data_IF_645317089463
#
_entry.id   IF_645317089463
#
_cell.length_a   1.000
_cell.length_b   1.000
_cell.length_c   1.000
_cell.angle_alpha   90.00
_cell.angle_beta   90.00
_cell.angle_gamma   90.00
#
_symmetry.space_group_name_H-M   'P 1'
#
loop_
_entity.id
_entity.type
_entity.pdbx_description
1 polymer ?
#
# COMPACT_ATOMS: atom_id res chain seq x y z
N UNK A 1 3.05 9.13 -9.80
CA UNK A 1 2.09 9.27 -9.31
C UNK A 1 2.78 10.37 -8.37
N UNK A 2 2.36 11.27 -8.30
CA UNK A 2 3.25 12.45 -7.34
C UNK A 2 1.98 12.59 -6.50
N UNK A 3 1.75 12.25 -5.22
CA UNK A 3 0.67 12.75 -4.81
C UNK A 3 0.57 14.18 -3.60
N UNK A 4 2.17 13.93 -3.64
CA UNK A 4 2.38 15.42 -2.75
C UNK A 4 2.13 16.87 -3.88
N UNK A 5 1.94 16.67 -4.52
CA UNK A 5 1.74 17.31 -5.73
C UNK A 5 0.00 17.83 -5.47
N UNK A 6 -1.04 16.88 -5.13
CA UNK A 6 -2.22 16.91 -5.27
C UNK A 6 -2.78 17.47 -3.82
N UNK A 7 -3.42 18.74 -3.51
CA UNK A 7 -4.00 19.59 -2.70
C UNK A 7 -5.22 19.53 -3.26
N UNK A 8 -5.74 19.37 -2.16
CA UNK A 8 -7.48 18.66 -2.66
C UNK A 8 -8.44 19.75 -1.76
N UNK A 9 -9.64 20.57 -1.73
CA UNK A 9 -10.73 20.86 -0.71
C UNK A 9 -11.21 19.47 -0.34
N UNK A 10 -11.06 19.27 0.66
CA UNK A 10 -12.40 18.03 1.36
C UNK A 10 -13.10 18.45 2.17
N UNK A 11 -14.20 17.67 2.16
CA UNK A 11 -15.38 18.08 2.78
C UNK A 11 -15.69 17.07 3.87
N UNK A 12 -16.50 17.22 4.55
CA UNK A 12 -17.06 16.27 5.86
C UNK A 12 -18.85 15.91 5.12
N UNK A 13 -19.31 14.60 5.31
CA UNK A 13 -20.38 14.17 4.84
C UNK A 13 -20.95 13.53 6.05
N UNK A 14 -21.76 14.28 7.34
CA UNK A 14 -22.26 13.33 7.79
C UNK A 14 -23.09 12.63 7.60
N UNK A 15 -23.15 11.23 8.35
CA UNK A 15 -24.09 9.94 8.17
C UNK A 15 -25.00 9.70 8.84
N UNK A 16 -25.97 10.83 9.47
CA UNK A 16 -26.48 10.59 10.26
C UNK A 16 -27.92 9.85 9.82
N UNK A 17 -28.25 8.75 10.44
CA UNK A 17 -29.66 8.20 10.08
C UNK A 17 -30.16 8.23 11.28
N UNK A 18 -31.87 7.92 10.40
CA UNK A 18 -32.78 7.89 11.67
C UNK A 18 -33.27 6.71 11.82
N UNK A 19 -33.78 6.18 12.71
CA UNK A 19 -34.27 4.56 12.97
C UNK A 19 -34.96 4.16 12.19
N UNK A 20 -35.14 4.71 10.78
CA UNK A 20 -35.58 3.65 9.67
C UNK A 20 -34.38 3.57 9.05
N UNK A 21 -33.33 3.95 8.84
CA UNK A 21 -31.59 4.21 8.41
C UNK A 21 -31.78 5.11 7.07
N UNK A 22 -33.03 6.29 7.56
CA UNK A 22 -33.13 7.15 6.65
C UNK A 22 -31.77 8.28 6.40
N UNK A 23 -31.09 9.00 5.58
CA UNK A 23 -29.98 9.96 6.15
C UNK A 23 -30.77 10.73 6.28
N UNK A 24 -30.69 11.75 7.52
CA UNK A 24 -31.19 12.63 8.09
C UNK A 24 -30.65 13.89 7.87
N UNK A 25 -29.13 14.14 7.38
CA UNK A 25 -29.11 15.57 7.33
C UNK A 25 -27.31 15.32 5.76
N UNK A 26 -28.02 16.10 5.18
CA UNK A 26 -27.24 16.51 3.68
C UNK A 26 -26.28 17.70 3.26
N UNK A 27 -25.45 18.20 4.41
CA UNK A 27 -25.23 19.34 4.33
C UNK A 27 -24.15 18.85 4.20
N UNK A 28 -22.94 18.84 2.99
CA UNK A 28 -21.45 18.93 3.26
C UNK A 28 -20.74 20.07 3.45
N UNK A 29 -19.72 20.08 4.43
CA UNK A 29 -19.39 21.17 5.10
C UNK A 29 -17.96 21.27 4.54
N UNK A 30 -17.04 22.08 4.73
CA UNK A 30 -15.75 22.25 4.02
C UNK A 30 -14.94 21.55 5.79
N UNK A 31 -13.91 20.67 5.10
CA UNK A 31 -13.34 20.44 6.30
C UNK A 31 -12.28 21.85 7.20
N UNK A 32 -11.85 22.62 6.26
CA UNK A 32 -11.15 23.75 6.33
C UNK A 32 -11.23 24.70 5.30
N UNK A 33 -11.18 25.91 6.00
CA UNK A 33 -11.29 27.21 5.58
C UNK A 33 -9.65 27.69 5.10
N UNK A 34 -8.87 27.49 5.64
CA UNK A 34 -7.24 27.67 5.46
C UNK A 34 -6.45 27.17 4.38
N UNK A 35 -7.45 26.45 3.50
CA UNK A 35 -6.80 26.43 1.96
C UNK A 35 -6.50 24.92 1.82
N UNK A 36 -6.18 24.26 0.83
CA UNK A 36 -6.34 22.86 0.15
C UNK A 36 -5.44 22.04 1.17
N UNK A 37 -5.74 21.02 1.52
CA UNK A 37 -5.04 20.44 2.29
C UNK A 37 -4.91 18.95 1.72
N UNK A 38 -3.83 17.73 2.12
CA UNK A 38 -3.44 16.51 2.03
C UNK A 38 -4.06 15.55 2.74
N UNK A 39 -3.92 14.36 2.55
CA UNK A 39 -4.09 13.10 3.36
C UNK A 39 -4.51 12.71 4.61
N UNK A 40 -6.06 13.48 4.27
CA UNK A 40 -6.83 13.71 5.75
C UNK A 40 -7.04 12.14 6.38
N UNK A 41 -7.26 12.41 7.75
CA UNK A 41 -7.37 10.92 8.33
C UNK A 41 -7.74 11.32 9.61
N UNK A 42 -9.13 10.54 9.66
CA UNK A 42 -10.04 10.10 11.30
C UNK A 42 -9.06 9.58 12.29
N UNK A 43 -9.58 9.96 13.03
CA UNK A 43 -9.44 9.63 14.76
C UNK A 43 -10.08 8.27 14.62
N UNK A 44 -9.76 7.21 15.14
CA UNK A 44 -10.55 5.90 15.77
C UNK A 44 -12.10 6.28 16.18
N UNK A 45 -11.90 7.32 16.75
CA UNK A 45 -13.54 7.18 17.29
C UNK A 45 -14.08 8.05 16.45
N UNK A 46 -13.97 9.04 15.50
CA UNK A 46 -14.56 9.62 14.44
C UNK A 46 -14.77 10.82 14.70
N UNK A 47 -14.15 11.43 15.73
CA UNK A 47 -14.77 13.03 16.30
C UNK A 47 -13.44 13.90 16.30
N UNK A 48 -12.12 13.42 15.42
CA UNK A 48 -11.12 14.62 14.95
C UNK A 48 -11.04 13.84 13.83
N UNK A 49 -10.56 14.89 12.54
CA UNK A 49 -9.38 14.85 11.37
C UNK A 49 -8.07 15.73 11.65
N UNK A 50 -6.99 14.80 11.28
CA UNK A 50 -5.72 15.24 11.04
C UNK A 50 -5.35 15.37 9.45
N UNK A 51 -4.85 16.43 8.84
CA UNK A 51 -4.30 16.60 7.63
C UNK A 51 -3.21 17.31 7.68
N UNK A 52 -2.30 17.24 6.52
CA UNK A 52 -1.70 18.12 6.05
C UNK A 52 -1.51 19.80 5.28
N UNK A 53 -1.20 20.86 6.14
CA UNK A 53 -1.17 22.28 4.83
C UNK A 53 0.30 22.37 5.00
N UNK A 54 0.57 22.61 3.78
CA UNK A 54 2.01 23.58 3.51
C UNK A 54 2.91 23.08 4.30
N UNK A 55 2.92 21.45 4.31
CA UNK A 55 3.99 20.92 5.20
C UNK A 55 3.85 20.70 6.50
N UNK A 56 2.80 21.31 7.25
CA UNK A 56 2.75 20.85 8.71
C UNK A 56 1.43 20.38 8.45
N UNK A 57 1.28 19.56 10.18
CA UNK A 57 -0.42 19.26 10.30
C UNK A 57 -0.82 19.79 11.39
N UNK A 58 -2.27 19.72 10.57
CA UNK A 58 -3.37 20.05 11.68
C UNK A 58 -4.36 19.46 12.08
N UNK A 59 -5.09 19.66 12.70
CA UNK A 59 -6.07 19.20 13.86
C UNK A 59 -7.15 19.48 13.57
N UNK A 60 -8.52 19.05 13.36
CA UNK A 60 -9.85 19.50 13.07
C UNK A 60 -10.60 18.34 14.01
N UNK A 61 -11.34 19.08 15.63
CA UNK A 61 -12.32 18.81 15.97
C UNK A 61 -13.88 18.69 15.83
N UNK A 62 -14.35 17.67 15.16
CA UNK A 62 -15.63 18.28 14.40
C UNK A 62 -16.59 18.54 15.52
N UNK A 63 -16.63 18.01 16.66
CA UNK A 63 -17.65 18.07 17.77
C UNK A 63 -17.74 19.68 18.11
N UNK A 64 -16.69 20.24 17.87
CA UNK A 64 -16.55 21.80 18.16
C UNK A 64 -16.69 22.79 17.25
N UNK A 65 -17.73 22.71 16.27
CA UNK A 65 -17.67 23.28 15.66
C UNK A 65 -16.70 23.88 14.20
N UNK A 66 -15.39 22.32 13.85
CA UNK A 66 -14.93 22.09 12.87
C UNK A 66 -13.37 22.95 13.37
N UNK A 67 -13.78 23.08 14.75
CA UNK A 67 -12.25 24.18 15.18
C UNK A 67 -11.14 23.22 14.83
N UNK A 68 -10.13 24.27 13.73
CA UNK A 68 -9.03 23.38 13.67
C UNK A 68 -7.93 24.25 14.11
N UNK A 69 -6.83 23.46 14.91
CA UNK A 69 -5.94 24.10 15.34
C UNK A 69 -4.27 23.53 14.61
N UNK A 70 -3.46 23.96 14.38
CA UNK A 70 -1.62 23.70 14.11
C UNK A 70 -1.18 22.71 15.28
N UNK A 71 -0.73 22.05 14.76
CA UNK A 71 0.26 20.87 15.27
C UNK A 71 2.02 21.10 14.93
N UNK A 72 2.29 21.31 13.90
CA UNK A 72 3.31 21.94 13.73
C UNK A 72 3.75 23.01 13.04
N UNK A 73 4.68 23.35 13.09
CA UNK A 73 4.79 24.68 12.71
C UNK A 73 6.32 24.95 11.70
N UNK A 74 6.96 23.94 11.58
CA UNK A 74 8.32 24.01 11.04
C UNK A 74 8.82 23.18 9.54
N UNK A 75 7.07 23.26 9.34
CA UNK A 75 7.10 22.69 7.78
C UNK A 75 7.06 24.07 6.68
N UNK A 76 8.62 23.61 5.90
CA UNK A 76 8.92 24.22 4.82
C UNK A 76 9.47 23.69 3.70
N UNK A 77 8.56 23.74 2.29
CA UNK A 77 8.63 23.36 1.18
C UNK A 77 10.14 23.11 0.52
N UNK A 78 10.72 21.87 0.01
CA UNK A 78 12.40 21.67 -0.15
C UNK A 78 13.22 21.63 0.97
N UNK A 79 12.04 22.15 2.33
CA UNK A 79 13.50 21.71 4.22
C UNK A 79 13.04 20.67 4.42
N UNK A 80 11.56 21.39 5.19
CA UNK A 80 10.98 19.69 6.36
C UNK A 80 9.62 19.45 6.14
N UNK A 81 9.28 18.37 5.86
CA UNK A 81 8.06 17.60 5.83
C UNK A 81 7.47 17.18 6.81
N UNK A 82 6.03 17.54 7.50
CA UNK A 82 5.53 16.94 8.91
C UNK A 82 4.12 15.93 8.43
N UNK A 83 4.59 14.86 8.53
CA UNK A 83 3.48 14.04 8.37
C UNK A 83 3.01 13.24 6.71
N UNK A 84 4.27 13.86 5.58
CA UNK A 84 3.84 13.38 4.95
C UNK A 84 4.87 12.86 4.26
N UNK A 85 5.42 11.96 3.53
CA UNK A 85 6.81 11.56 2.65
C UNK A 85 7.39 12.80 2.07
N UNK A 86 8.89 12.38 1.60
CA UNK A 86 9.50 12.87 0.89
C UNK A 86 9.42 11.94 -0.58
N UNK A 87 10.12 12.45 -1.41
CA UNK A 87 9.95 11.69 -3.01
C UNK A 87 10.26 10.20 -2.79
N UNK A 88 11.68 9.94 -1.96
CA UNK A 88 11.77 8.68 -1.76
C UNK A 88 11.06 7.87 -1.21
N UNK A 89 10.78 8.32 0.31
CA UNK A 89 9.53 7.58 0.63
C UNK A 89 7.70 7.05 -0.15
N UNK A 90 7.69 8.29 -0.98
CA UNK A 90 6.33 8.20 -1.80
C UNK A 90 6.73 6.72 -2.70
N UNK A 91 8.04 7.19 -3.50
CA UNK A 91 8.09 6.25 -4.76
C UNK A 91 8.34 5.16 -4.25
N UNK A 92 9.89 4.89 -3.51
CA UNK A 92 10.05 3.71 -3.19
C UNK A 92 9.16 3.11 -2.11
N UNK A 93 8.97 3.36 -0.61
CA UNK A 93 8.12 2.83 0.14
C UNK A 93 6.76 2.60 -0.11
N UNK A 94 5.78 3.72 -1.05
CA UNK A 94 4.70 3.64 -1.91
C UNK A 94 3.85 3.99 -0.33
N UNK A 95 3.96 4.90 0.54
CA UNK A 95 3.18 5.59 1.14
C UNK A 95 2.91 7.17 0.75
N UNK A 96 1.82 7.80 0.91
CA UNK A 96 1.45 8.95 1.15
C UNK A 96 1.01 10.03 2.10
N UNK A 97 0.83 9.33 3.67
CA UNK A 97 0.43 9.63 4.96
C UNK A 97 1.44 9.10 5.85
N UNK A 98 2.14 10.09 6.44
CA UNK A 98 3.19 9.65 7.39
C UNK A 98 3.02 10.21 8.54
N UNK A 99 1.76 9.94 9.61
CA UNK A 99 1.13 10.21 10.73
C UNK A 99 -0.26 9.44 11.00
N UNK A 100 -0.30 9.17 12.36
CA UNK A 100 -1.15 8.02 12.84
C UNK A 100 -1.73 8.80 14.28
N UNK A 101 -3.19 8.22 14.15
CA UNK A 101 -4.06 8.41 15.43
C UNK A 101 -3.50 7.23 16.46
N UNK A 102 -3.52 7.15 17.77
CA UNK A 102 -3.36 6.39 19.01
C UNK A 102 -4.70 5.54 18.93
N UNK A 103 -4.88 4.71 19.23
CA UNK A 103 -5.71 3.76 19.60
C UNK A 103 -7.05 4.32 20.57
N UNK A 104 -6.55 5.13 21.17
CA UNK A 104 -7.64 6.11 22.35
C UNK A 104 -7.70 7.52 22.02
N UNK A 105 -7.21 7.62 20.94
CA UNK A 105 -7.47 8.86 20.33
C UNK A 105 -6.81 10.36 21.03
N UNK A 106 -5.58 10.16 22.10
CA UNK A 106 -5.15 11.07 22.78
C UNK A 106 -3.85 11.63 21.77
N UNK A 107 -3.52 10.75 21.11
CA UNK A 107 -2.13 11.24 20.33
C UNK A 107 -1.69 10.97 19.15
N UNK A 108 -1.24 12.17 18.48
CA UNK A 108 -0.79 11.81 16.94
C UNK A 108 0.70 11.28 16.97
N UNK A 109 0.79 10.27 16.23
CA UNK A 109 2.65 10.32 15.59
C UNK A 109 2.45 10.59 14.71
N UNK A 110 4.02 10.84 14.05
CA UNK A 110 4.46 11.07 12.96
C UNK A 110 5.63 11.00 12.83
N UNK A 111 6.10 11.18 11.30
CA UNK A 111 7.31 11.26 10.88
C UNK A 111 7.68 12.64 10.05
N UNK A 112 8.69 12.93 10.80
CA UNK A 112 9.14 14.52 10.60
C UNK A 112 10.44 14.04 9.06
N UNK A 113 10.75 14.37 8.07
CA UNK A 113 11.65 14.51 7.23
C UNK A 113 12.15 15.67 7.08
N UNK A 114 13.27 15.97 7.31
CA UNK A 114 14.37 16.89 7.04
C UNK A 114 15.37 16.94 6.01
N UNK A 115 14.74 17.42 4.51
CA UNK A 115 15.23 17.34 3.32
C UNK A 115 16.20 18.26 2.68
N UNK A 116 16.65 19.12 3.82
CA UNK A 116 17.70 20.48 3.77
C UNK A 116 18.58 20.04 2.48
N UNK A 117 19.48 19.02 3.01
CA UNK A 117 20.56 18.81 2.75
C UNK A 117 20.13 17.62 1.39
N UNK A 118 19.40 17.20 1.05
CA UNK A 118 18.87 16.56 -0.18
C UNK A 118 19.14 17.70 -1.43
N UNK A 119 20.17 16.79 -2.44
CA UNK A 119 20.16 17.59 -3.18
C UNK A 119 18.48 17.86 -4.25
N UNK A 120 18.56 18.71 -4.74
CA UNK A 120 17.15 19.64 -5.66
C UNK A 120 17.49 19.38 -7.56
N UNK A 121 16.39 18.78 -7.81
CA UNK A 121 16.39 18.38 -9.25
C UNK A 121 14.92 19.76 -9.88
N UNK A 122 15.01 20.43 -11.16
CA UNK A 122 14.54 21.05 -11.70
C UNK A 122 14.11 20.53 -12.88
N UNK A 123 12.82 20.44 -13.48
CA UNK A 123 12.40 20.45 -14.05
C UNK A 123 11.84 21.24 -15.20
N UNK A 124 10.99 21.69 -16.61
CA UNK A 124 10.21 23.05 -17.47
C UNK A 124 8.97 22.19 -17.22
N UNK A 125 7.91 22.75 -16.61
CA UNK A 125 6.43 22.95 -16.78
C UNK A 125 5.99 24.01 -17.49
N UNK A 126 4.76 23.01 -18.40
CA UNK A 126 4.12 23.70 -19.78
C UNK A 126 3.01 23.55 -19.37
N UNK A 127 1.71 24.74 -19.94
CA UNK A 127 0.57 24.75 -19.31
C UNK A 127 -0.34 23.78 -19.51
N UNK A 128 0.10 22.96 -20.45
CA UNK A 128 -0.74 21.71 -20.80
C UNK A 128 -2.21 21.72 -21.52
N UNK A 129 -3.31 21.11 -21.61
CA UNK A 129 -4.22 21.07 -22.54
C UNK A 129 -5.17 20.68 -21.92
N UNK A 130 -5.65 20.11 -20.84
CA UNK A 130 -6.50 19.53 -20.09
C UNK A 130 -6.30 18.68 -18.71
N UNK A 131 -6.44 19.39 -17.39
CA UNK A 131 -6.33 20.69 -17.47
C UNK A 131 -5.75 21.86 -18.17
N UNK A 132 -5.80 22.69 -18.25
CA UNK A 132 -4.77 24.04 -18.74
C UNK A 132 -4.31 24.53 -17.27
N UNK A 133 -2.62 24.73 -16.97
CA UNK A 133 -1.91 25.30 -15.96
C UNK A 133 -2.26 26.92 -16.73
N UNK A 134 -3.33 27.47 -16.46
CA UNK A 134 -3.68 29.21 -16.58
C UNK A 134 -1.83 30.09 -16.47
N UNK A 135 -1.51 29.94 -15.27
CA UNK A 135 -0.19 30.73 -15.36
C UNK A 135 0.90 30.50 -15.58
N UNK A 136 0.74 29.17 -16.58
CA UNK A 136 1.91 28.77 -17.38
C UNK A 136 1.49 28.64 -18.91
N UNK A 137 0.49 29.98 -19.40
CA UNK A 137 -0.18 29.70 -20.59
C UNK A 137 0.62 30.18 -21.60
N UNK A 138 1.43 31.33 -21.25
CA UNK A 138 1.72 32.37 -22.26
C UNK A 138 3.31 32.06 -22.14
N UNK A 139 4.08 31.71 -20.66
CA UNK A 139 5.67 31.33 -20.37
C UNK A 139 5.38 29.84 -19.47
N UNK A 140 6.85 29.10 -20.20
CA UNK A 140 6.45 27.87 -19.04
C UNK A 140 7.39 28.34 -17.71
N UNK A 141 7.09 27.63 -16.57
CA UNK A 141 7.64 27.61 -15.37
C UNK A 141 8.44 26.64 -14.92
N UNK A 142 8.70 26.26 -13.83
CA UNK A 142 9.85 25.58 -13.29
C UNK A 142 9.03 24.78 -12.28
N UNK A 143 9.67 23.80 -12.26
CA UNK A 143 9.11 22.73 -10.53
C UNK A 143 10.40 22.51 -10.12
N UNK A 144 10.94 22.79 -8.89
CA UNK A 144 12.00 22.06 -8.14
C UNK A 144 11.59 21.39 -6.96
N UNK A 145 12.03 19.95 -6.83
CA UNK A 145 11.96 19.39 -5.59
C UNK A 145 12.74 18.66 -4.92
N UNK A 146 13.43 18.04 -4.15
CA UNK A 146 14.12 17.13 -3.88
C UNK A 146 14.63 15.78 -3.96
N UNK A 147 15.70 15.64 -4.59
CA UNK A 147 15.99 14.25 -5.39
C UNK A 147 17.05 13.61 -5.10
N UNK A 148 17.09 12.42 -4.20
CA UNK A 148 18.43 11.98 -4.03
C UNK A 148 18.85 11.05 -4.90
N UNK A 149 19.85 11.16 -5.57
CA UNK A 149 20.38 10.52 -7.20
C UNK A 149 20.94 9.00 -5.81
N UNK A 150 21.42 7.77 -6.40
CA UNK A 150 22.24 7.15 -5.79
C UNK A 150 23.43 7.64 -4.89
N UNK A 151 23.78 7.36 -3.88
CA UNK A 151 24.98 7.83 -3.78
C UNK A 151 25.09 8.80 -3.09
N UNK A 152 23.69 9.69 -2.76
CA UNK A 152 23.78 11.30 -2.55
C UNK A 152 22.90 10.92 -1.40
N UNK A 153 22.92 11.71 -0.09
CA UNK A 153 22.62 11.92 1.01
C UNK A 153 20.79 11.52 1.07
N UNK A 154 20.23 11.41 1.79
CA UNK A 154 18.70 10.80 2.11
C UNK A 154 18.38 12.11 3.03
N UNK A 155 16.74 12.31 3.35
CA UNK A 155 16.16 13.23 4.30
C UNK A 155 16.78 13.13 5.62
N UNK A 156 16.87 13.43 6.43
CA UNK A 156 16.97 12.75 8.05
C UNK A 156 15.82 13.17 8.77
N UNK A 157 15.34 11.49 9.15
CA UNK A 157 14.29 11.46 10.03
C UNK A 157 14.15 11.08 11.26
N UNK A 158 12.78 11.57 11.94
CA UNK A 158 12.62 11.73 12.97
C UNK A 158 11.31 11.00 13.08
N UNK A 159 10.71 9.97 14.06
CA UNK A 159 9.48 9.88 14.50
C UNK A 159 8.90 10.86 15.74
N UNK A 160 8.22 11.85 15.48
CA UNK A 160 7.43 12.81 16.64
C UNK A 160 5.97 12.24 17.04
N UNK A 161 5.71 12.08 18.07
CA UNK A 161 4.39 12.14 18.97
C UNK A 161 3.60 13.04 19.61
N UNK A 162 2.23 13.75 19.28
CA UNK A 162 2.06 15.08 19.65
C UNK A 162 0.86 14.45 20.51
N UNK A 163 0.44 15.12 21.68
CA UNK A 163 -0.34 14.76 22.84
C UNK A 163 -1.43 15.89 22.62
N UNK A 164 -2.60 15.65 22.20
CA UNK A 164 -3.83 16.32 21.92
C UNK A 164 -4.43 17.02 23.18
N UNK A 165 -4.04 16.68 24.39
CA UNK A 165 -4.52 17.50 25.53
C UNK A 165 -3.93 18.23 25.86
N UNK A 166 -2.20 17.57 26.28
CA UNK A 166 -1.26 18.90 26.83
C UNK A 166 -0.85 19.77 25.67
N UNK A 167 -0.96 19.77 24.33
CA UNK A 167 -0.58 20.48 23.04
C UNK A 167 1.15 19.78 23.25
N UNK A 168 1.92 19.01 24.00
CA UNK A 168 3.00 19.06 23.86
C UNK A 168 3.87 17.94 22.76
N UNK A 169 4.75 18.43 21.64
CA UNK A 169 5.22 17.39 20.76
C UNK A 169 6.80 16.85 21.81
N UNK A 170 6.94 15.27 21.45
CA UNK A 170 8.29 14.93 21.90
C UNK A 170 8.63 13.99 20.44
N UNK A 171 9.92 13.87 20.61
CA UNK A 171 10.78 13.34 19.80
C UNK A 171 11.52 12.12 20.13
N UNK A 172 10.71 10.92 19.23
CA UNK A 172 11.04 9.35 20.25
C UNK A 172 12.92 9.09 20.17
N UNK A 173 13.25 8.56 21.27
CA UNK A 173 14.77 7.80 21.15
C UNK A 173 14.99 7.17 20.55
N UNK A 174 14.96 6.90 19.32
CA UNK A 174 15.08 5.67 18.39
C UNK A 174 16.56 5.66 17.51
N UNK A 175 16.98 4.64 17.97
CA UNK A 175 18.18 4.20 17.76
C UNK A 175 18.09 3.96 16.07
N UNK A 176 18.43 4.64 15.11
CA UNK A 176 18.29 4.80 13.42
C UNK A 176 19.84 4.81 13.41
N UNK A 177 20.19 4.47 12.11
CA UNK A 177 21.30 5.05 11.78
C UNK A 177 21.56 6.39 11.24
N UNK A 178 21.69 7.15 10.66
CA UNK A 178 21.76 8.33 10.45
C UNK A 178 21.60 8.83 9.19
N UNK A 179 21.60 7.86 7.93
CA UNK A 179 21.30 7.64 7.09
C UNK A 179 20.30 6.24 6.71
N UNK A 180 19.73 6.31 7.45
CA UNK A 180 18.70 4.79 7.81
C UNK A 180 17.11 5.66 7.63
N UNK A 181 16.19 4.53 7.04
CA UNK A 181 15.04 4.98 6.99
C UNK A 181 14.24 4.24 7.59
N UNK A 182 12.37 5.25 7.89
CA UNK A 182 11.86 5.34 8.59
C UNK A 182 10.23 4.41 7.77
N UNK A 183 10.26 3.22 7.10
CA UNK A 183 9.79 2.66 5.98
C UNK A 183 7.61 3.37 6.28
N UNK A 184 7.77 2.97 7.85
CA UNK A 184 6.35 3.00 8.49
C UNK A 184 6.42 3.38 9.46
N UNK A 185 5.39 3.59 10.30
CA UNK A 185 5.01 3.52 11.82
C UNK A 185 3.46 3.40 11.98
N UNK A 186 2.83 2.67 13.32
CA UNK A 186 1.41 2.34 13.18
C UNK A 186 1.59 2.17 14.76
N UNK A 187 0.24 2.06 15.12
CA UNK A 187 -0.06 2.53 16.74
C UNK A 187 -0.30 0.91 16.83
N UNK A 188 -0.22 0.06 17.72
CA UNK A 188 -0.68 -1.16 18.41
C UNK A 188 -2.05 -0.57 18.71
N UNK A 189 -3.00 -1.99 19.17
CA UNK A 189 -3.67 -1.95 19.74
C UNK A 189 -3.88 -1.42 21.10
N UNK A 190 -2.93 -1.16 21.81
CA UNK A 190 -2.05 -1.09 22.64
C UNK A 190 -1.80 0.45 22.82
N UNK A 191 -2.73 1.72 23.21
CA UNK A 191 -2.11 3.37 22.69
C UNK A 191 -0.65 3.72 23.14
N UNK A 192 -0.33 2.85 24.42
CA UNK A 192 0.93 2.92 24.84
C UNK A 192 2.51 2.59 23.69
N UNK A 193 1.68 1.86 22.98
CA UNK A 193 2.94 1.40 21.69
C UNK A 193 3.20 1.63 20.36
N UNK A 194 3.22 2.55 20.40
CA UNK A 194 3.71 2.80 18.50
C UNK A 194 5.00 1.95 18.07
N UNK A 195 4.39 1.01 17.28
CA UNK A 195 5.39 0.43 16.43
C UNK A 195 5.94 1.08 15.31
N UNK A 196 7.50 1.26 15.60
CA UNK A 196 8.22 1.94 14.53
C UNK A 196 8.96 0.81 13.76
N UNK A 197 8.87 1.07 12.24
CA UNK A 197 9.99 0.02 11.51
C UNK A 197 10.58 0.96 10.81
N UNK A 198 12.25 0.64 11.19
CA UNK A 198 13.09 0.88 10.42
C UNK A 198 14.32 0.38 9.63
N UNK A 199 14.74 0.77 8.55
CA UNK A 199 15.34 -0.26 7.25
C UNK A 199 17.29 0.76 7.91
N UNK A 200 18.28 0.20 7.47
CA UNK A 200 19.13 0.38 6.90
C UNK A 200 19.72 0.92 5.84
N UNK A 201 20.75 1.63 5.48
CA UNK A 201 20.74 2.57 3.78
C UNK A 201 20.84 0.76 2.90
N UNK A 202 21.80 0.18 3.46
CA UNK A 202 20.94 -0.99 2.26
C UNK A 202 20.09 -1.59 2.17
N UNK A 203 19.18 -1.63 3.11
CA UNK A 203 17.81 -2.20 2.92
C UNK A 203 17.90 -3.57 3.36
N UNK A 204 18.82 -4.00 3.86
CA UNK A 204 19.29 -5.49 4.29
C UNK A 204 18.98 -6.06 5.79
N UNK A 205 18.78 -4.72 6.88
CA UNK A 205 18.10 -5.13 8.23
C UNK A 205 17.24 -3.74 8.56
N UNK A 206 16.20 -4.84 8.92
CA UNK A 206 15.08 -4.31 9.33
C UNK A 206 14.59 -4.23 10.49
N UNK A 207 14.77 -3.84 11.44
CA UNK A 207 14.09 -3.55 13.21
C UNK A 207 12.54 -2.94 12.98
N UNK A 208 12.29 -4.14 14.02
CA UNK A 208 11.10 -3.68 14.66
C UNK A 208 11.10 -2.68 16.04
N UNK A 209 11.04 -1.70 16.15
CA UNK A 209 10.86 -1.35 17.74
C UNK A 209 9.44 -0.73 18.08
N UNK A 210 9.20 -0.93 19.23
CA UNK A 210 8.25 -0.71 20.30
C UNK A 210 8.94 0.56 21.15
N UNK A 211 7.68 2.21 20.46
CA UNK A 211 8.11 3.91 21.46
C UNK A 211 7.02 3.38 22.09
N UNK A 212 7.38 4.21 23.25
CA UNK A 212 6.76 4.79 24.18
C UNK A 212 6.47 5.96 23.82
N UNK A 213 5.43 6.66 23.05
CA UNK A 213 5.06 8.37 22.45
C UNK A 213 4.91 8.83 23.55
N UNK A 214 4.82 8.59 25.29
CA UNK A 214 4.96 9.59 26.28
C UNK A 214 5.97 9.69 26.81
N UNK A 215 7.35 8.93 27.10
CA UNK A 215 8.13 8.54 27.83
C UNK A 215 9.01 8.76 26.62
N UNK A 216 9.01 8.62 25.34
CA UNK A 216 9.89 8.85 24.16
C UNK A 216 11.11 7.79 24.18
N UNK A 217 11.00 6.33 25.18
CA UNK A 217 11.63 5.33 25.35
C UNK A 217 11.38 4.33 23.84
N UNK A 218 12.23 3.73 23.20
CA UNK A 218 12.62 2.50 21.91
C UNK A 218 13.51 1.42 22.69
N UNK A 219 11.79 0.19 22.23
CA UNK A 219 12.31 -0.91 22.38
C UNK A 219 12.51 -1.41 21.28
N UNK A 220 13.71 -2.41 20.82
CA UNK A 220 13.89 -3.33 20.01
C UNK A 220 13.07 -4.65 19.96
N UNK A 221 12.29 -4.79 19.61
CA UNK A 221 11.07 -6.01 19.41
C UNK A 221 11.63 -7.11 18.66
N UNK A 222 12.07 -7.02 17.44
CA UNK A 222 12.31 -8.31 16.57
C UNK A 222 14.09 -7.58 15.64
N UNK A 223 14.71 -8.44 15.13
CA UNK A 223 15.35 -7.45 14.23
C UNK A 223 15.16 -9.08 12.82
N UNK A 224 15.22 -8.66 11.42
CA UNK A 224 14.82 -9.52 10.68
C UNK A 224 16.08 -8.68 9.32
N UNK A 225 16.81 -9.85 9.17
CA UNK A 225 18.11 -9.51 8.24
C UNK A 225 18.09 -10.73 6.67
N UNK A 226 18.50 -9.72 5.84
CA UNK A 226 18.59 -10.63 4.63
C UNK A 226 20.02 -10.54 3.76
N UNK A 227 20.46 -11.65 3.32
CA UNK A 227 21.82 -11.16 2.03
C UNK A 227 21.53 -10.57 1.23
N UNK A 228 19.96 -9.85 0.72
CA UNK A 228 20.23 -9.63 -0.63
C UNK A 228 19.47 -8.21 -0.09
N UNK A 229 18.33 -8.01 0.06
CA UNK A 229 17.88 -6.87 0.98
C UNK A 229 16.25 -7.16 1.33
N UNK A 230 15.08 -6.50 1.87
CA UNK A 230 14.13 -6.61 2.57
C UNK A 230 13.28 -6.16 1.65
N UNK A 231 11.83 -6.50 0.77
CA UNK A 231 11.15 -6.16 0.54
C UNK A 231 10.32 -4.81 1.20
N UNK A 232 9.69 -4.22 0.24
CA UNK A 232 8.87 -3.09 1.31
C UNK A 232 7.57 -3.54 1.37
N UNK A 233 6.81 -4.70 0.71
CA UNK A 233 5.90 -5.00 0.69
C UNK A 233 5.27 -5.92 2.65
N UNK A 234 7.01 -6.03 3.17
CA UNK A 234 6.84 -6.18 4.58
C UNK A 234 5.85 -5.67 5.04
N UNK A 235 6.33 -4.23 5.04
CA UNK A 235 5.47 -3.24 5.97
C UNK A 235 4.08 -3.27 6.36
N UNK A 236 3.44 -3.11 4.99
CA UNK A 236 2.37 -3.44 5.07
C UNK A 236 1.70 -5.11 5.27
N UNK A 237 2.31 -5.63 5.24
CA UNK A 237 1.77 -7.03 5.83
C UNK A 237 1.81 -7.30 7.43
N UNK A 238 2.81 -6.38 8.43
CA UNK A 238 2.89 -6.30 9.47
C UNK A 238 1.71 -5.76 10.28
N UNK A 239 0.73 -6.99 10.97
CA UNK A 239 -0.97 -6.70 11.67
C UNK A 239 -0.26 -6.78 12.75
N UNK A 240 -0.81 -6.13 13.98
CA UNK A 240 -0.77 -5.87 15.41
C UNK A 240 -1.78 -6.27 15.88
N UNK A 241 -2.11 -7.38 16.30
CA UNK A 241 -3.29 -7.86 17.56
C UNK A 241 -2.86 -7.61 19.17
N UNK A 242 -3.98 -7.50 20.09
CA UNK A 242 -3.31 -7.43 21.73
C UNK A 242 -2.09 -8.06 21.96
N UNK A 243 -2.09 -9.35 21.56
CA UNK A 243 -0.85 -10.33 22.17
C UNK A 243 0.29 -10.49 21.25
N UNK A 244 -0.42 -10.21 20.43
CA UNK A 244 0.70 -10.91 18.74
C UNK A 244 0.67 -9.91 17.65
N UNK A 245 1.83 -10.42 16.59
CA UNK A 245 1.63 -9.64 15.34
C UNK A 245 1.74 -10.76 14.61
N UNK A 246 1.96 -10.23 12.84
CA UNK A 246 2.48 -11.00 12.12
C UNK A 246 3.82 -10.56 11.15
N UNK A 247 4.18 -11.12 10.68
CA UNK A 247 5.64 -10.71 9.84
C UNK A 247 5.92 -11.90 8.72
N UNK A 248 6.12 -10.93 7.48
CA UNK A 248 6.36 -11.93 6.60
C UNK A 248 7.95 -11.55 6.01
N UNK A 249 8.33 -12.76 5.90
CA UNK A 249 9.62 -12.37 5.81
C UNK A 249 10.01 -13.44 4.72
N UNK A 250 11.55 -13.37 3.70
CA UNK A 250 12.45 -14.07 3.26
C UNK A 250 13.32 -15.18 3.62
N UNK A 251 13.69 -14.98 5.03
CA UNK A 251 14.82 -15.46 5.30
C UNK A 251 15.12 -16.63 5.38
N UNK A 252 14.35 -17.49 4.63
CA UNK A 252 14.15 -19.04 4.55
C UNK A 252 14.05 -19.48 3.08
N UNK A 253 14.31 -18.58 1.66
CA UNK A 253 14.28 -18.18 0.59
C UNK A 253 13.58 -17.89 0.02
N UNK A 254 12.26 -18.30 0.61
CA UNK A 254 10.64 -17.41 0.38
C UNK A 254 10.19 -16.56 1.21
N UNK A 255 9.24 -15.65 0.71
CA UNK A 255 8.08 -14.72 1.55
C UNK A 255 7.08 -16.17 2.53
N UNK A 256 7.12 -15.84 3.71
CA UNK A 256 6.34 -16.61 4.41
C UNK A 256 6.03 -16.23 5.86
N UNK A 257 4.78 -16.44 6.39
CA UNK A 257 3.94 -16.14 7.45
C UNK A 257 4.57 -16.38 8.75
N UNK A 258 4.83 -15.71 9.42
CA UNK A 258 5.44 -15.77 10.73
C UNK A 258 4.60 -15.38 11.80
N UNK A 259 4.31 -15.81 12.92
CA UNK A 259 3.39 -15.47 14.17
C UNK A 259 4.30 -15.63 15.24
N UNK A 260 4.25 -13.76 15.81
CA UNK A 260 4.97 -13.07 17.22
C UNK A 260 4.40 -13.12 18.19
N UNK A 261 4.83 -13.23 19.34
CA UNK A 261 3.87 -12.42 20.89
C UNK A 261 4.73 -10.87 20.45
N UNK A 262 4.23 -10.16 20.81
CA UNK A 262 4.28 -8.79 21.51
C UNK A 262 5.78 -8.72 22.32
N UNK A 263 6.28 -9.63 22.52
CA UNK A 263 7.92 -9.78 23.44
C UNK A 263 8.65 -10.35 22.41
N UNK A 264 8.20 -10.02 20.77
CA UNK A 264 9.20 -10.41 19.70
C UNK A 264 9.73 -12.02 19.58
N UNK A 265 9.05 -12.81 21.08
CA UNK A 265 9.39 -14.32 20.25
C UNK A 265 8.72 -14.90 19.49
N UNK A 266 9.02 -15.58 18.99
CA UNK A 266 8.76 -16.30 17.42
C UNK A 266 7.68 -17.40 18.11
N UNK A 267 6.34 -17.60 17.88
CA UNK A 267 5.27 -18.29 18.10
C UNK A 267 5.20 -19.43 17.64
N UNK A 268 5.45 -19.35 16.04
CA UNK A 268 5.62 -20.44 15.07
C UNK A 268 5.83 -19.60 13.51
N UNK A 269 6.37 -20.27 12.40
CA UNK A 269 6.32 -20.20 11.18
C UNK A 269 4.62 -21.13 10.59
N UNK A 270 3.69 -19.80 10.26
CA UNK A 270 2.49 -20.69 9.85
C UNK A 270 2.33 -21.16 8.33
N UNK A 271 3.71 -20.85 7.50
CA UNK A 271 3.40 -20.99 6.20
C UNK A 271 4.74 -21.86 5.78
N UNK A 272 5.16 -23.06 4.63
CA UNK A 272 6.30 -23.37 4.47
C UNK A 272 5.86 -23.84 3.03
N UNK A 273 7.73 -24.06 2.46
CA UNK A 273 7.41 -24.24 0.87
C UNK A 273 8.24 -23.99 0.13
N UNK A 274 8.20 -24.12 -1.49
CA UNK A 274 9.09 -23.58 -2.31
C UNK A 274 7.83 -22.33 -3.17
N UNK A 275 7.56 -21.96 -2.61
CA UNK A 275 6.14 -20.52 -3.04
C UNK A 275 6.22 -19.06 -2.24
N UNK A 276 5.60 -18.47 -2.50
CA UNK A 276 5.58 -16.63 -1.99
C UNK A 276 4.19 -16.87 -1.21
N UNK A 277 4.12 -16.34 -0.22
CA UNK A 277 2.83 -16.07 0.86
C UNK A 277 2.98 -14.37 0.03
N UNK A 278 1.84 -13.63 -1.04
CA UNK A 278 2.01 -12.95 -1.84
C UNK A 278 1.28 -11.37 -0.27
N UNK A 279 0.21 -11.96 0.07
CA UNK A 279 -0.67 -11.06 1.25
C UNK A 279 -0.88 -11.64 2.78
N UNK A 280 -0.61 -10.92 3.49
CA UNK A 280 -1.90 -11.25 4.67
C UNK A 280 -2.74 -10.91 5.19
N UNK A 281 -3.36 -11.99 4.58
CA UNK A 281 -5.05 -10.95 4.89
C UNK A 281 -5.70 -10.54 6.46
N UNK A 282 -5.30 -11.47 7.16
CA UNK A 282 -5.63 -11.48 8.36
C UNK A 282 -5.86 -12.59 9.52
N UNK A 283 -6.36 -12.63 11.07
CA UNK A 283 -6.90 -13.73 11.63
C UNK A 283 -7.90 -13.51 12.24
N UNK A 284 -7.97 -14.85 12.26
CA UNK A 284 -9.52 -14.98 13.38
C UNK A 284 -9.17 -15.29 14.31
N UNK A 285 -9.23 -14.70 15.46
CA UNK A 285 -9.31 -14.98 16.79
C UNK A 285 -10.12 -15.64 17.67
N UNK A 286 -11.38 -15.92 16.67
CA UNK A 286 -12.61 -16.81 17.05
C UNK A 286 -12.05 -18.20 16.84
N UNK A 287 -11.69 -18.89 15.62
CA UNK A 287 -11.51 -20.00 15.43
C UNK A 287 -9.97 -20.44 15.36
N UNK A 288 -8.81 -19.47 15.30
CA UNK A 288 -7.55 -19.70 15.76
C UNK A 288 -6.97 -19.76 14.31
N UNK A 289 -7.81 -18.99 12.82
CA UNK A 289 -7.27 -19.49 11.43
C UNK A 289 -6.86 -17.92 10.69
N UNK A 290 -5.54 -18.30 9.94
CA UNK A 290 -4.95 -17.87 9.06
C UNK A 290 -5.60 -17.15 7.98
N UNK A 291 -5.42 -16.20 7.28
CA UNK A 291 -5.80 -15.87 5.65
C UNK A 291 -4.91 -15.14 5.29
N UNK A 292 -4.83 -15.86 3.60
CA UNK A 292 -3.33 -15.18 2.94
C UNK A 292 -3.25 -15.15 1.60
N UNK A 293 -2.97 -14.68 0.44
CA UNK A 293 -3.14 -15.35 -0.45
C UNK A 293 -1.29 -15.64 -1.01
N UNK A 294 -0.90 -16.75 -2.17
CA UNK A 294 -0.18 -17.17 -2.35
C UNK A 294 0.34 -17.31 -4.08
N UNK A 295 1.20 -17.61 -4.29
CA UNK A 295 0.96 -18.12 -5.87
C UNK A 295 1.79 -19.76 -5.86
N UNK A 296 1.12 -20.31 -4.85
CA UNK A 296 2.12 -21.66 -4.26
C UNK A 296 1.29 -23.00 -5.98
N UNK A 297 0.29 -22.67 -6.49
CA UNK A 297 0.07 -23.15 -7.70
C UNK A 297 0.96 -23.26 -8.69
N UNK A 298 1.29 -22.07 -9.00
CA UNK A 298 1.83 -21.19 -10.19
C UNK A 298 2.45 -19.77 -10.45
N UNK A 299 3.48 -19.19 -10.27
CA UNK A 299 3.80 -18.34 -10.32
C UNK A 299 3.32 -17.14 -11.09
N UNK A 300 2.28 -17.61 -12.36
CA UNK A 300 1.51 -16.70 -12.82
C UNK A 300 0.34 -16.36 -12.20
N UNK A 301 0.02 -17.23 -10.66
CA UNK A 301 -1.49 -16.86 -10.38
C UNK A 301 -1.44 -16.37 -8.89
N UNK A 302 -2.60 -16.34 -8.52
CA UNK A 302 -2.69 -16.05 -7.33
C UNK A 302 -3.47 -16.56 -6.03
N UNK A 303 -4.00 -17.48 -5.80
CA UNK A 303 -4.69 -17.91 -4.88
C UNK A 303 -5.25 -17.78 -3.14
N UNK A 304 -6.50 -17.88 -2.79
CA UNK A 304 -6.78 -17.65 -1.56
C UNK A 304 -6.68 -18.74 -0.66
N UNK A 305 -5.84 -18.31 0.59
CA UNK A 305 -5.80 -19.70 1.60
C UNK A 305 -6.53 -19.34 3.12
N UNK A 306 -6.27 -20.70 3.30
CA UNK A 306 -6.81 -20.99 4.90
C UNK A 306 -5.81 -21.34 5.81
N UNK A 307 -5.17 -21.14 6.62
CA UNK A 307 -4.60 -22.06 7.73
C UNK A 307 -5.66 -22.07 8.95
N UNK A 308 -5.66 -23.18 9.58
CA UNK A 308 -6.71 -23.32 10.95
C UNK A 308 -6.04 -23.55 12.00
N UNK A 309 -6.42 -23.54 13.17
CA UNK A 309 -5.14 -23.65 13.99
C UNK A 309 -4.84 -24.78 14.25
N UNK A 310 -4.65 -25.92 13.58
CA UNK A 310 -4.69 -27.36 13.44
C UNK A 310 -3.64 -27.69 12.66
N UNK A 311 -3.18 -26.11 11.64
CA UNK A 311 -2.24 -26.36 10.82
C UNK A 311 -2.79 -26.76 9.33
N UNK A 312 -3.85 -27.38 9.03
CA UNK A 312 -4.53 -27.60 7.78
C UNK A 312 -4.76 -26.43 7.31
N UNK A 313 -4.29 -26.66 5.93
CA UNK A 313 -4.61 -26.03 5.21
C UNK A 313 -5.71 -25.76 4.12
N UNK A 314 -5.94 -25.14 3.46
CA UNK A 314 -7.29 -25.36 3.04
C UNK A 314 -7.69 -23.96 1.79
N UNK A 315 -7.89 -24.20 0.40
CA UNK A 315 -7.99 -23.39 -0.52
C UNK A 315 -8.96 -22.76 -0.49
N UNK A 316 -9.19 -21.28 -0.14
CA UNK A 316 -10.81 -20.75 -0.71
C UNK A 316 -11.70 -20.52 -1.80
N UNK A 317 -9.90 -20.01 -3.08
CA UNK A 317 -10.24 -19.67 -4.13
C UNK A 317 -10.88 -20.89 -5.52
N UNK A 318 -11.90 -20.70 -5.91
CA UNK A 318 -12.47 -22.04 -6.42
C UNK A 318 -12.31 -21.64 -7.88
N UNK A 319 -11.31 -21.20 -8.79
CA UNK A 319 -10.78 -21.32 -9.86
C UNK A 319 -9.50 -20.63 -10.00
N UNK A 320 -8.81 -21.12 -11.09
CA UNK A 320 -7.45 -20.56 -11.69
C UNK A 320 -7.36 -19.38 -12.03
N UNK A 321 -6.22 -18.39 -11.58
CA UNK A 321 -6.05 -17.30 -12.53
C UNK A 321 -6.10 -16.12 -10.58
N UNK A 322 -5.53 -14.38 -10.93
CA UNK A 322 -5.85 -14.54 -10.04
C UNK A 322 -6.63 -13.76 -8.88
N UNK A 323 -6.17 -14.04 -8.34
CA UNK A 323 -7.47 -13.86 -6.43
C UNK A 323 -7.45 -12.74 -6.07
N UNK A 324 -8.28 -11.12 -5.81
CA UNK A 324 -7.70 -10.08 -4.89
C UNK A 324 -8.79 -9.66 -3.75
N UNK A 325 -8.75 -10.73 -2.17
CA UNK A 325 -9.72 -10.77 -1.72
C UNK A 325 -9.41 -9.62 -1.00
N UNK A 326 -10.63 -9.28 -0.11
CA UNK A 326 -10.99 -8.37 0.71
C UNK A 326 -12.03 -8.59 1.67
N UNK A 327 -11.39 -8.99 2.93
CA UNK A 327 -12.04 -9.60 3.93
C UNK A 327 -12.70 -8.50 5.17
N UNK A 328 -13.86 -9.05 5.52
CA UNK A 328 -14.85 -8.15 6.34
C UNK A 328 -13.75 -8.42 8.03
N UNK A 329 -13.90 -7.38 8.78
CA UNK A 329 -12.76 -7.43 9.83
C UNK A 329 -13.24 -8.53 10.46
N UNK A 330 -14.42 -8.91 10.59
CA UNK A 330 -15.14 -10.21 11.26
C UNK A 330 -13.84 -11.46 11.21
N UNK A 331 -13.48 -11.43 9.92
CA UNK A 331 -12.89 -12.44 8.68
C UNK A 331 -13.52 -13.55 8.63
N UNK A 332 -15.46 -13.37 8.35
CA UNK A 332 -16.50 -14.01 8.39
C UNK A 332 -16.59 -14.13 6.68
N UNK A 333 -16.71 -13.14 6.04
CA UNK A 333 -16.94 -12.95 4.57
C UNK A 333 -15.45 -12.13 3.91
N UNK A 334 -15.59 -12.25 2.41
CA UNK A 334 -14.93 -11.79 1.59
C UNK A 334 -15.48 -11.21 0.85
N UNK A 335 -14.91 -10.18 0.03
CA UNK A 335 -15.39 -9.66 -1.49
C UNK A 335 -14.07 -10.31 -2.12
N UNK A 336 -14.26 -10.79 -3.20
CA UNK A 336 -13.05 -11.24 -4.47
C UNK A 336 -12.88 -11.15 -5.47
N UNK A 337 -11.96 -10.22 -5.76
CA UNK A 337 -12.05 -9.90 -7.10
C UNK A 337 -11.08 -10.82 -8.08
N UNK A 338 -11.94 -11.24 -9.02
CA UNK A 338 -11.02 -12.25 -9.66
C UNK A 338 -11.21 -12.24 -11.51
N UNK A 339 -9.98 -12.64 -11.80
CA UNK A 339 -9.90 -12.81 -13.25
C UNK A 339 -8.55 -13.51 -14.05
N UNK A 340 -8.70 -14.16 -15.04
CA UNK A 340 -7.79 -14.80 -15.50
C UNK A 340 -7.56 -14.57 -17.79
N UNK A 341 -6.89 -15.56 -18.16
CA UNK A 341 -6.69 -14.66 -18.99
C UNK A 341 -8.04 -14.40 -19.95
N UNK A 342 -9.07 -15.54 -19.87
CA UNK A 342 -10.60 -15.76 -20.87
C UNK A 342 -12.01 -15.33 -19.71
N UNK A 343 -11.57 -14.88 -18.67
CA UNK A 343 -12.33 -14.10 -17.61
C UNK A 343 -12.00 -12.72 -17.44
N UNK A 344 -12.55 -11.53 -18.02
CA UNK A 344 -13.16 -10.26 -17.18
C UNK A 344 -13.32 -10.03 -15.93
N UNK A 345 -12.98 -9.31 -15.39
CA UNK A 345 -12.93 -9.39 -13.92
C UNK A 345 -14.34 -9.40 -13.03
N UNK A 346 -14.36 -10.60 -12.42
CA UNK A 346 -15.64 -11.23 -11.84
C UNK A 346 -15.77 -10.73 -10.25
N UNK A 347 -16.53 -9.91 -9.91
CA UNK A 347 -16.76 -9.73 -8.00
C UNK A 347 -17.38 -11.01 -7.64
N UNK A 348 -16.77 -11.16 -6.16
CA UNK A 348 -18.06 -12.38 -5.19
C UNK A 348 -18.02 -12.06 -4.20
N UNK A 349 -18.84 -12.20 -3.31
CA UNK A 349 -19.17 -11.86 -1.74
C UNK A 349 -18.94 -13.58 -1.78
N UNK A 350 -18.11 -14.02 -0.89
CA UNK A 350 -17.85 -15.18 -0.05
C UNK A 350 -17.87 -15.62 1.07
N UNK A 351 -17.92 -16.91 1.64
CA UNK A 351 -17.80 -16.78 3.40
C UNK A 351 -16.55 -17.17 3.94
N UNK A 352 -15.75 -17.52 4.68
CA UNK A 352 -14.62 -17.43 5.08
C UNK A 352 -14.33 -19.19 4.61
N UNK A 353 -15.16 -20.44 3.92
CA UNK A 353 -15.49 -21.81 3.76
C UNK A 353 -14.64 -21.47 2.52
N UNK A 354 -14.83 -20.35 1.53
CA UNK A 354 -14.46 -20.18 0.20
C UNK A 354 -15.91 -20.72 -0.70
N UNK A 355 -16.99 -20.60 0.17
CA UNK A 355 -18.53 -20.63 -0.40
C UNK A 355 -19.13 -19.21 -1.20
N UNK A 356 -19.06 -18.98 -2.36
CA UNK A 356 -19.82 -17.76 -2.98
C UNK A 356 -20.89 -17.60 -2.52
N UNK A 357 -21.38 -17.19 -1.85
CA UNK A 357 -22.90 -16.39 -1.32
C UNK A 357 -23.86 -15.63 -2.42
N UNK A 358 -23.26 -14.81 -3.15
CA UNK A 358 -23.61 -14.01 -4.31
C UNK A 358 -22.05 -13.39 -5.06
N UNK A 359 -22.79 -13.44 -6.62
CA UNK A 359 -22.02 -12.99 -7.92
C UNK A 359 -22.37 -11.46 -7.81
N UNK A 360 -21.81 -10.47 -7.23
CA UNK A 360 -21.95 -9.14 -7.68
C UNK A 360 -21.51 -8.47 -8.95
N UNK A 361 -20.87 -9.21 -9.26
CA UNK A 361 -20.08 -8.13 -10.54
C UNK A 361 -20.07 -9.40 -12.00
N UNK A 362 -20.35 -9.75 -12.98
CA UNK A 362 -20.15 -10.44 -14.09
C UNK A 362 -19.82 -10.39 -15.45
N UNK A 363 -19.54 -9.09 -15.67
CA UNK A 363 -19.35 -8.71 -16.45
C UNK A 363 -19.78 -9.12 -18.18
N UNK A 364 -20.75 -9.14 -18.02
CA UNK A 364 -21.50 -10.24 -19.26
C UNK A 364 -21.92 -9.08 -20.62
N UNK A 365 -22.25 -8.07 -20.44
CA UNK A 365 -22.14 -6.96 -21.06
C UNK A 365 -20.90 -6.58 -21.88
N UNK A 366 -19.82 -6.79 -21.05
CA UNK A 366 -18.70 -6.38 -21.80
C UNK A 366 -18.44 -7.81 -22.83
N UNK A 367 -18.58 -8.99 -22.31
CA UNK A 367 -18.50 -10.48 -23.17
C UNK A 367 -18.95 -10.23 -24.43
N UNK A 368 -19.91 -9.91 -24.32
CA UNK A 368 -21.43 -9.93 -25.25
C UNK A 368 -20.61 -9.03 -26.55
N UNK A 369 -20.05 -7.57 -25.74
CA UNK A 369 -19.51 -6.62 -26.80
C UNK A 369 -18.49 -7.11 -27.50
N UNK A 370 -17.58 -7.92 -26.70
CA UNK A 370 -16.07 -7.96 -27.27
C UNK A 370 -16.47 -9.21 -27.82
N UNK A 371 -17.24 -9.97 -27.98
CA UNK A 371 -17.85 -11.07 -29.09
C UNK A 371 -18.12 -10.96 -30.44
N UNK A 372 -18.54 -9.36 -30.74
CA UNK A 372 -18.44 -8.99 -31.95
C UNK A 372 -16.87 -8.28 -32.54
N UNK A 373 -16.26 -8.66 -32.13
CA UNK A 373 -14.64 -8.45 -32.80
C UNK A 373 -13.32 -9.24 -32.04
N UNK A 374 -12.53 -9.48 -33.16
CA UNK A 374 -11.63 -10.72 -33.53
C UNK A 374 -10.79 -9.51 -32.67
N UNK A 375 -10.49 -10.38 -31.06
CA UNK A 375 -9.44 -9.99 -30.17
C UNK A 375 -8.21 -11.51 -30.27
N UNK A 376 -6.94 -10.58 -30.38
CA UNK A 376 -5.64 -11.30 -30.20
C UNK A 376 -5.49 -11.76 -29.28
N UNK A 377 -5.71 -12.90 -29.40
CA UNK A 377 -5.24 -14.18 -27.44
C UNK A 377 -3.67 -14.02 -27.01
N UNK A 378 -3.50 -14.07 -25.69
CA UNK A 378 -2.25 -13.98 -24.83
C UNK A 378 -1.70 -15.36 -25.01
N UNK A 379 -1.30 -16.05 -25.28
CA UNK A 379 -0.88 -17.19 -24.77
C UNK A 379 0.61 -17.35 -24.09
N UNK A 380 0.48 -18.14 -22.82
CA UNK A 380 1.44 -18.01 -22.43
C UNK A 380 2.67 -19.10 -22.75
N UNK A 381 3.53 -18.74 -22.48
CA UNK A 381 5.07 -19.99 -22.88
C UNK A 381 6.53 -19.71 -21.73
N UNK A 382 7.30 -20.44 -22.48
CA UNK A 382 8.16 -20.77 -20.70
C UNK A 382 9.52 -20.75 -21.93
N UNK A 383 10.52 -20.20 -21.62
CA UNK A 383 12.10 -19.73 -22.13
C UNK A 383 13.45 -19.92 -21.17
N UNK A 384 14.42 -20.72 -21.78
CA UNK A 384 15.75 -20.90 -20.60
C UNK A 384 16.48 -19.72 -21.19
N UNK A 385 16.64 -18.62 -19.98
CA UNK A 385 17.73 -17.93 -20.40
C UNK A 385 19.82 -18.53 -20.57
N UNK A 386 20.28 -17.73 -20.56
CA UNK A 386 21.64 -18.32 -20.91
C UNK A 386 21.94 -19.23 -20.11
N UNK A 387 21.92 -18.53 -18.60
CA UNK A 387 22.02 -19.59 -17.13
C UNK A 387 21.44 -20.68 -16.99
N UNK A 388 20.42 -20.91 -17.59
CA UNK A 388 19.84 -22.34 -17.45
C UNK A 388 18.02 -21.90 -16.34
N UNK A 389 17.91 -20.85 -16.27
CA UNK A 389 16.67 -20.42 -15.58
C UNK A 389 15.77 -20.09 -16.41
N UNK A 390 14.22 -21.17 -16.22
CA UNK A 390 13.28 -21.10 -17.07
C UNK A 390 12.32 -19.78 -16.51
N UNK A 391 12.31 -18.57 -17.74
CA UNK A 391 11.38 -17.97 -17.07
C UNK A 391 9.62 -17.84 -17.92
N UNK A 392 8.79 -17.28 -17.25
CA UNK A 392 7.66 -17.56 -18.29
C UNK A 392 7.62 -16.05 -18.99
N UNK A 393 6.71 -16.01 -19.85
CA UNK A 393 6.90 -15.09 -21.36
C UNK A 393 4.83 -15.23 -21.08
N UNK A 394 4.27 -14.18 -22.13
CA UNK A 394 3.18 -13.99 -22.77
C UNK A 394 3.66 -13.65 -24.28
N UNK A 395 2.67 -14.22 -25.42
CA UNK A 395 2.56 -13.65 -26.58
C UNK A 395 1.64 -13.44 -27.30
N UNK A 396 1.09 -12.00 -27.58
CA UNK A 396 0.19 -12.26 -28.80
C UNK A 396 0.24 -11.90 -30.09
N UNK A 397 -0.63 -13.47 -30.70
CA UNK A 397 -0.37 -12.98 -32.34
C UNK A 397 -1.45 -12.28 -32.76
N UNK A 398 -1.19 -12.10 -34.22
CA UNK A 398 -2.45 -10.95 -34.74
C UNK A 398 -3.51 -12.32 -35.36
N UNK A 399 -4.55 -11.60 -35.18
CA UNK A 399 -5.88 -12.43 -35.33
C UNK A 399 -5.29 -13.07 -36.52
N UNK A 400 -4.92 -12.86 -37.63
CA UNK A 400 -5.05 -13.68 -38.86
C UNK A 400 -3.30 -14.22 -39.23
N UNK A 401 -2.80 -14.54 -38.19
CA UNK A 401 -1.02 -14.96 -37.76
C UNK A 401 -0.97 -15.87 -38.51
N UNK A 402 0.52 -16.36 -39.81
CA UNK A 402 0.80 -17.20 -40.51
C UNK A 402 2.23 -17.23 -39.97
N UNK A 403 2.11 -18.51 -40.37
CA UNK A 403 3.74 -18.90 -40.23
C UNK A 403 4.73 -19.09 -41.21
N UNK A 404 4.03 -18.56 -42.19
CA UNK A 404 4.70 -18.39 -43.55
C UNK A 404 4.64 -16.96 -43.94
N UNK A 405 4.53 -15.55 -42.80
CA UNK A 405 5.00 -14.65 -42.98
C UNK A 405 5.82 -13.73 -42.07
N UNK A 406 6.29 -12.71 -41.96
CA UNK A 406 7.39 -12.26 -41.25
C UNK A 406 6.55 -10.69 -40.38
N UNK A 407 6.54 -11.56 -39.47
CA UNK A 407 5.95 -10.08 -38.46
C UNK A 407 6.88 -8.69 -37.88
N UNK A 408 6.56 -7.39 -37.71
CA UNK A 408 6.71 -6.66 -36.57
C UNK A 408 7.18 -7.53 -35.47
N UNK A 409 8.32 -7.63 -34.26
CA UNK A 409 7.88 -8.13 -32.76
C UNK A 409 7.91 -6.99 -32.17
N UNK A 410 6.79 -6.42 -31.04
CA UNK A 410 7.42 -5.78 -30.14
C UNK A 410 7.50 -6.44 -28.79
N UNK A 411 8.81 -6.34 -28.32
CA UNK A 411 9.29 -6.72 -27.08
C UNK A 411 8.68 -5.41 -26.03
N UNK A 412 8.09 -6.29 -24.66
CA UNK A 412 7.18 -5.27 -23.54
C UNK A 412 8.18 -6.22 -22.69
N UNK A 413 9.04 -5.37 -21.93
CA UNK A 413 9.55 -6.09 -20.35
C UNK A 413 9.91 -5.23 -19.26
N UNK A 414 9.55 -5.65 -18.10
CA UNK A 414 10.08 -5.06 -16.83
C UNK A 414 10.83 -5.50 -16.01
N UNK A 415 12.09 -5.40 -15.74
CA UNK A 415 13.04 -6.46 -14.77
C UNK A 415 13.50 -5.80 -13.91
N UNK A 416 12.51 -4.68 -13.15
CA UNK A 416 12.73 -4.29 -11.44
C UNK A 416 12.46 -5.04 -10.78
N UNK A 417 13.34 -5.42 -9.13
CA UNK A 417 13.40 -6.62 -8.43
C UNK A 417 11.89 -6.41 -8.08
N UNK A 418 11.27 -7.48 -7.71
CA UNK A 418 10.14 -7.82 -7.00
C UNK A 418 9.25 -7.81 -7.77
N UNK A 419 9.10 -7.09 -9.27
CA UNK A 419 8.47 -6.47 -10.34
C UNK A 419 7.98 -7.81 -10.83
N UNK A 420 6.09 -8.11 -11.42
CA UNK A 420 5.91 -9.65 -11.70
C UNK A 420 4.86 -9.11 -13.28
N UNK A 421 5.29 -9.16 -14.22
CA UNK A 421 4.77 -8.74 -15.67
C UNK A 421 3.95 -10.03 -16.32
N UNK A 422 4.10 -11.04 -16.36
CA UNK A 422 3.27 -12.21 -16.79
C UNK A 422 2.40 -12.69 -15.40
N UNK A 423 1.00 -12.69 -15.80
CA UNK A 423 0.32 -12.57 -14.71
C UNK A 423 -0.68 -13.65 -15.72
N UNK A 424 -1.36 -14.32 -15.11
CA UNK A 424 -2.68 -15.12 -15.54
C UNK A 424 -4.28 -13.72 -15.27
N UNK A 425 -3.94 -12.99 -15.70
CA UNK A 425 -5.30 -11.73 -15.58
C UNK A 425 -5.69 -11.33 -17.03
N UNK A 426 -7.33 -11.17 -16.96
CA UNK A 426 -7.70 -10.36 -18.13
C UNK A 426 -7.17 -9.27 -18.31
N UNK A 427 -6.96 -8.51 -19.68
CA UNK A 427 -6.54 -6.97 -20.06
C UNK A 427 -6.94 -7.01 -21.25
N UNK A 428 -7.12 -5.72 -21.92
CA UNK A 428 -7.33 -5.26 -22.79
C UNK A 428 -6.64 -4.14 -22.58
N UNK A 429 -5.44 -3.73 -23.87
CA UNK A 429 -4.67 -2.69 -23.36
C UNK A 429 -3.82 -2.46 -25.15
N UNK A 430 -3.17 -1.62 -25.43
CA UNK A 430 -2.49 -1.06 -26.80
C UNK A 430 -1.73 -2.41 -26.97
N UNK A 431 -1.18 -3.14 -26.29
CA UNK A 431 -0.65 -4.17 -26.88
C UNK A 431 -1.84 -5.37 -27.84
N UNK A 432 -2.99 -5.26 -27.60
CA UNK A 432 -4.08 -5.75 -27.95
C UNK A 432 -4.41 -5.11 -29.71
N UNK A 433 -4.39 -3.81 -29.41
CA UNK A 433 -4.70 -3.22 -30.47
C UNK A 433 -3.33 -3.17 -31.55
N UNK A 434 -2.24 -3.08 -31.14
CA UNK A 434 -1.37 -3.41 -32.12
C UNK A 434 -1.49 -4.76 -32.48
N UNK A 435 -1.57 -5.64 -31.88
CA UNK A 435 -1.60 -6.95 -32.31
C UNK A 435 -2.51 -7.26 -33.73
N UNK A 436 -3.83 -6.68 -33.17
CA UNK A 436 -4.79 -6.41 -34.43
C UNK A 436 -4.88 -6.16 -35.72
N UNK A 437 -3.51 -4.90 -35.78
CA UNK A 437 -2.86 -4.59 -36.94
C UNK A 437 -2.40 -5.10 -37.70
N UNK A 438 -1.73 -6.21 -36.95
CA UNK A 438 -0.87 -7.24 -38.13
C UNK A 438 0.66 -7.25 -37.21
#
# INVERSE_FOLDING_TARGET
PYTTLFRSVHYIYPLKRNDKGVTTNNIIERLSDGGPQQVPVFSPDGTMIAFVRDNNIFLVKLLYGNSESQVTEDGKQNMVLNGIPDWVYEEEFGFNRALEFSADNTMIAFIRFDESEVPSYSFPMFAGEAPQITPLKDYPGEYTYKYPKAGYPNSKVEVRTYDIKSHVTRTMKLPIDADGYIPRIRFTKDASKLAVMTLNRHQDRFDLYFADPRSTLCKLVLRDESPYYIKENVFDNIKFYPETFSLLSERDGFSHLYWYSMGGNLIKKVTNGKYEVKDFLGYDATDGSFYYTSNEESPLRKAVYKIDKKGKKTKLSQREGTNTPLFSKSMKYYMNKFSNLDTPMLVTLNDNTGKTLKTLITNDQLKQTLAGYAIPQKEFFTFQTTDGVTLNGWMMKPVNFSASKKYPVLMYQYSGPGSQQVLDTWGISWETYMASLG
#
